data_IF_359372011336
#
_entry.id   IF_359372011336
#
_cell.length_a   1.000
_cell.length_b   1.000
_cell.length_c   1.000
_cell.angle_alpha   90.00
_cell.angle_beta   90.00
_cell.angle_gamma   90.00
#
_symmetry.space_group_name_H-M   'P 1'
#
loop_
_entity.id
_entity.type
_entity.pdbx_description
1 polymer ?
#
# COMPACT_ATOMS: atom_id res chain seq x y z
N UNK A 1 26.40 30.97 -1.88
CA UNK A 1 26.48 29.43 -1.83
C UNK A 1 24.95 29.16 -1.60
N UNK A 2 24.76 28.18 -2.50
CA UNK A 2 23.63 27.71 -2.47
C UNK A 2 23.04 26.39 -1.87
N UNK A 3 22.01 26.39 -1.09
CA UNK A 3 21.58 25.03 -0.63
C UNK A 3 21.10 24.57 -1.39
N UNK A 4 20.59 23.09 -1.73
CA UNK A 4 20.29 22.91 -2.51
C UNK A 4 18.70 21.81 -2.05
N UNK A 5 17.89 22.63 -2.03
CA UNK A 5 16.44 21.95 -1.56
C UNK A 5 16.13 20.67 -1.91
N UNK A 6 16.70 20.51 -3.72
CA UNK A 6 16.13 19.29 -3.92
C UNK A 6 16.57 17.87 -3.38
N UNK A 7 17.69 18.81 -2.50
CA UNK A 7 18.20 17.04 -2.19
C UNK A 7 17.25 16.17 -1.16
N UNK A 8 16.52 16.92 -0.37
CA UNK A 8 15.34 16.21 0.50
C UNK A 8 14.29 15.65 -0.29
N UNK A 9 14.44 14.10 -0.22
CA UNK A 9 13.68 13.35 -1.12
C UNK A 9 12.53 12.63 -0.31
N UNK A 10 11.10 13.17 -0.30
CA UNK A 10 10.18 12.43 -0.36
C UNK A 10 9.66 11.12 -0.78
N UNK A 11 9.16 9.81 -0.06
CA UNK A 11 9.10 8.56 -0.80
C UNK A 11 7.43 8.11 0.05
N UNK A 12 6.38 8.36 -1.05
CA UNK A 12 5.60 7.45 -0.82
C UNK A 12 5.09 6.39 0.24
N UNK A 13 6.30 5.49 0.19
CA UNK A 13 6.08 4.01 0.65
C UNK A 13 6.94 3.91 1.62
N UNK A 14 6.73 4.43 2.45
CA UNK A 14 7.27 4.63 3.59
C UNK A 14 6.61 3.27 4.90
N UNK A 15 7.25 2.90 5.73
CA UNK A 15 6.18 1.83 7.01
C UNK A 15 7.11 2.27 8.07
N UNK A 16 6.21 2.94 8.67
CA UNK A 16 6.47 2.99 10.36
C UNK A 16 6.82 1.77 11.59
N UNK A 17 8.27 1.01 11.10
CA UNK A 17 8.20 -0.29 11.57
C UNK A 17 9.19 0.20 13.21
N UNK A 18 9.09 1.03 13.42
CA UNK A 18 9.77 1.61 14.80
C UNK A 18 8.34 1.89 15.71
N UNK A 19 7.88 1.67 16.49
CA UNK A 19 6.47 2.09 17.33
C UNK A 19 6.05 3.47 17.50
N UNK A 20 5.42 3.69 17.06
CA UNK A 20 5.28 5.10 17.55
C UNK A 20 6.42 6.32 17.17
N UNK A 21 6.46 6.11 16.69
CA UNK A 21 8.16 7.00 15.95
C UNK A 21 7.42 8.31 15.34
N UNK A 22 6.77 8.11 15.04
CA UNK A 22 5.93 8.80 13.77
C UNK A 22 6.59 9.51 12.49
N UNK A 23 7.35 8.63 12.19
CA UNK A 23 7.92 8.59 10.65
C UNK A 23 8.38 7.36 10.52
N UNK A 24 8.05 7.20 9.13
CA UNK A 24 8.54 5.78 8.23
C UNK A 24 10.14 5.19 8.06
N UNK A 25 10.18 4.13 9.05
CA UNK A 25 11.88 3.83 9.18
C UNK A 25 12.33 2.82 7.55
N UNK A 26 10.71 2.52 7.14
CA UNK A 26 11.81 1.39 6.13
C UNK A 26 11.10 1.95 5.09
N UNK A 27 11.85 1.65 3.60
CA UNK A 27 11.06 1.24 2.57
C UNK A 27 9.93 0.38 2.08
N UNK A 28 9.33 0.92 1.64
CA UNK A 28 8.16 -0.63 1.21
C UNK A 28 8.53 -0.88 -0.88
N UNK A 29 8.49 -1.95 -1.09
CA UNK A 29 8.18 -2.45 -2.13
C UNK A 29 7.00 -1.41 -3.25
N UNK A 30 7.46 -1.18 -4.57
CA UNK A 30 6.30 -0.74 -5.35
C UNK A 30 6.46 -1.35 -6.71
N UNK A 31 6.82 -2.39 -6.51
CA UNK A 31 7.32 -3.54 -7.78
C UNK A 31 5.76 -4.52 -7.76
N UNK A 32 5.03 -4.60 -6.74
CA UNK A 32 4.04 -5.06 -6.39
C UNK A 32 2.73 -4.44 -7.26
N UNK A 33 2.67 -3.14 -7.73
CA UNK A 33 1.70 -2.56 -8.23
C UNK A 33 1.95 -2.48 -9.79
N UNK A 34 3.18 -3.27 -10.44
CA UNK A 34 3.61 -2.99 -11.68
C UNK A 34 2.85 -4.48 -12.31
N UNK A 35 3.06 -5.41 -11.84
CA UNK A 35 2.45 -6.78 -12.28
C UNK A 35 1.51 -7.49 -11.43
N UNK A 36 0.83 -6.91 -10.29
CA UNK A 36 -0.33 -7.62 -9.54
C UNK A 36 -1.49 -6.62 -9.61
N UNK A 37 -2.87 -7.17 -8.93
CA UNK A 37 -3.75 -6.18 -8.61
C UNK A 37 -4.07 -5.38 -7.25
N UNK A 38 -2.75 -5.48 -6.76
CA UNK A 38 -2.86 -4.48 -5.58
C UNK A 38 -2.79 -3.52 -6.03
N UNK A 39 -3.33 -2.73 -4.99
CA UNK A 39 -3.74 -0.87 -5.48
C UNK A 39 -3.51 -0.34 -4.04
N UNK A 40 -3.84 1.16 -4.20
CA UNK A 40 -3.69 2.04 -3.37
C UNK A 40 -5.21 2.19 -2.49
N UNK A 41 -5.30 2.73 -1.83
CA UNK A 41 -6.64 3.30 -1.32
C UNK A 41 -6.63 4.44 0.03
N UNK A 42 -7.50 4.71 0.00
CA UNK A 42 -7.24 6.29 1.11
C UNK A 42 -8.04 5.28 2.75
N UNK A 43 -8.34 6.15 4.08
CA UNK A 43 -9.28 5.40 4.97
C UNK A 43 -10.43 5.36 4.38
N UNK A 44 -11.01 6.13 3.68
CA UNK A 44 -12.51 5.60 3.11
C UNK A 44 -12.59 4.45 2.04
N UNK A 45 -11.49 3.85 2.20
CA UNK A 45 -11.24 2.48 1.26
C UNK A 45 -11.41 2.27 -0.50
N UNK A 46 -10.90 3.94 -0.93
CA UNK A 46 -11.05 4.67 -1.87
C UNK A 46 -9.83 4.58 -2.99
N UNK A 47 -9.55 3.76 -4.11
CA UNK A 47 -8.29 4.19 -4.32
C UNK A 47 -8.54 5.74 -4.97
N UNK A 48 -6.97 6.06 -5.01
CA UNK A 48 -6.79 7.51 -5.08
C UNK A 48 -5.70 7.88 -6.10
N UNK A 49 -5.30 7.17 -6.62
CA UNK A 49 -4.80 7.38 -8.04
C UNK A 49 -4.20 5.95 -9.29
N UNK A 50 -3.49 6.09 -10.01
CA UNK A 50 -2.96 5.22 -10.59
C UNK A 50 -1.78 4.56 -10.30
N UNK A 51 -1.53 3.29 -9.43
CA UNK A 51 -1.13 2.82 -8.89
C UNK A 51 0.69 2.85 -9.75
N UNK A 52 0.70 3.13 -11.06
CA UNK A 52 1.59 2.77 -11.60
C UNK A 52 2.16 4.63 -11.82
N UNK A 53 2.01 5.28 -11.19
CA UNK A 53 2.26 6.90 -11.56
C UNK A 53 3.33 7.04 -10.94
N UNK A 54 3.91 8.68 -11.00
CA UNK A 54 5.81 8.70 -10.77
C UNK A 54 5.62 8.79 -9.13
N UNK A 55 6.79 8.63 -8.56
CA UNK A 55 7.01 8.82 -7.27
C UNK A 55 6.93 10.31 -6.33
N UNK A 56 6.60 11.25 -7.50
CA UNK A 56 5.99 12.69 -7.20
C UNK A 56 4.79 12.74 -7.18
N UNK A 57 3.89 11.99 -8.00
CA UNK A 57 2.53 12.03 -8.20
C UNK A 57 2.38 11.22 -6.96
N UNK A 58 2.78 9.81 -6.71
CA UNK A 58 2.20 9.34 -5.66
C UNK A 58 2.08 10.01 -3.80
N UNK A 59 3.62 10.37 -4.38
CA UNK A 59 3.99 11.68 -2.55
C UNK A 59 2.81 12.64 -2.36
N UNK A 60 2.51 13.10 -3.77
CA UNK A 60 1.75 14.28 -3.44
C UNK A 60 0.02 14.01 -3.55
N UNK A 61 -0.42 12.88 -3.69
CA UNK A 61 -1.86 12.26 -3.49
C UNK A 61 -1.91 11.35 -2.20
N UNK A 62 -0.71 11.42 -1.88
CA UNK A 62 -0.49 10.72 0.17
C UNK A 62 -0.91 11.73 0.80
N UNK A 63 0.12 13.17 0.62
CA UNK A 63 0.04 14.09 1.51
C UNK A 63 -0.94 14.77 1.36
N UNK A 64 -1.64 14.76 0.39
CA UNK A 64 -3.08 15.29 0.32
C UNK A 64 -4.16 14.78 0.67
N UNK A 65 -3.91 13.66 1.60
CA UNK A 65 -5.19 12.96 2.69
C UNK A 65 -5.44 13.47 3.67
N UNK A 66 -6.37 13.32 4.39
CA UNK A 66 -6.41 13.49 5.64
C UNK A 66 -5.27 13.76 6.45
N UNK A 67 -5.21 11.83 6.47
CA UNK A 67 -3.80 11.52 7.42
C UNK A 67 -2.81 11.25 7.25
N UNK A 68 -2.68 11.92 5.79
CA UNK A 68 -1.07 11.64 4.90
C UNK A 68 -0.52 9.86 4.96
N UNK A 69 -1.60 9.22 5.12
CA UNK A 69 -1.57 7.85 4.75
C UNK A 69 -2.00 7.65 3.63
N UNK A 70 -1.46 6.62 2.89
CA UNK A 70 -2.29 5.36 1.72
C UNK A 70 -1.89 4.10 2.66
N UNK A 71 -2.66 2.93 1.74
CA UNK A 71 -3.22 2.17 1.91
C UNK A 71 -2.69 1.08 0.80
N UNK A 72 -1.49 -0.17 0.76
CA UNK A 72 -1.50 -0.84 -0.20
C UNK A 72 -2.23 -2.20 0.18
N UNK A 73 -3.10 -2.20 -0.87
CA UNK A 73 -3.91 -3.33 -0.63
C UNK A 73 -3.33 -4.65 -1.58
N UNK A 74 -3.39 -5.84 -1.20
CA UNK A 74 -3.14 -6.85 -1.74
C UNK A 74 -3.49 -8.63 -1.41
N UNK A 75 -3.73 -9.43 -2.39
CA UNK A 75 -4.24 -10.42 -2.35
C UNK A 75 -2.77 -11.42 -2.13
N UNK A 76 -2.93 -12.14 -1.81
CA UNK A 76 -1.72 -13.43 -2.11
C UNK A 76 -0.91 -13.23 -3.25
N UNK A 77 -1.19 -13.50 -4.29
CA UNK A 77 -0.33 -13.21 -5.05
C UNK A 77 0.49 -11.61 -5.10
N UNK A 78 -0.69 -10.91 -4.73
CA UNK A 78 0.43 -9.69 -4.31
C UNK A 78 1.41 -9.76 -3.57
N UNK A 79 0.75 -10.34 -2.12
CA UNK A 79 1.87 -10.63 -1.17
C UNK A 79 2.93 -11.04 -1.38
N UNK A 80 2.88 -12.14 -2.48
CA UNK A 80 4.25 -13.17 -2.76
C UNK A 80 5.05 -12.10 -3.47
N UNK A 81 4.51 -11.70 -4.60
CA UNK A 81 5.10 -10.44 -5.12
C UNK A 81 6.30 -9.38 -4.26
N UNK A 82 5.39 -8.86 -3.42
CA UNK A 82 5.73 -7.85 -2.14
C UNK A 82 6.87 -8.79 -1.51
N UNK A 83 6.69 -9.63 -0.95
CA UNK A 83 7.46 -10.34 -0.27
C UNK A 83 9.16 -10.27 -1.12
N UNK A 84 8.76 -11.13 -2.73
CA UNK A 84 9.91 -11.42 -3.05
C UNK A 84 10.72 -9.93 -3.51
N UNK A 85 10.10 -9.15 -3.71
CA UNK A 85 10.89 -8.14 -4.14
C UNK A 85 11.50 -7.05 -2.53
N UNK A 86 11.07 -7.15 -1.83
CA UNK A 86 11.33 -6.61 -0.59
C UNK A 86 12.52 -7.41 -0.17
N UNK A 87 12.75 -8.34 -0.55
CA UNK A 87 14.06 -9.08 -0.34
C UNK A 87 15.16 -9.02 -1.24
N UNK A 88 14.56 -9.16 -2.62
CA UNK A 88 15.39 -8.56 -3.67
C UNK A 88 16.04 -7.50 -3.51
N UNK A 89 15.46 -6.35 -2.99
CA UNK A 89 16.23 -4.66 -2.75
C UNK A 89 16.53 -4.21 -1.52
N UNK A 90 16.59 -5.50 -0.47
CA UNK A 90 16.98 -5.72 0.58
C UNK A 90 16.52 -4.91 1.36
N UNK A 91 15.10 -4.52 1.44
CA UNK A 91 14.15 -3.85 2.39
C UNK A 91 14.15 -4.58 3.61
N UNK A 92 13.73 -5.89 3.48
CA UNK A 92 14.00 -7.02 4.32
C UNK A 92 14.74 -8.45 4.64
N UNK A 93 15.24 -8.69 4.82
CA UNK A 93 16.40 -10.08 4.80
C UNK A 93 15.79 -11.48 4.57
N UNK A 94 14.39 -11.63 5.00
CA UNK A 94 13.52 -12.60 4.87
C UNK A 94 12.13 -12.33 5.59
N UNK A 95 11.58 -13.36 5.20
CA UNK A 95 9.65 -13.15 5.46
C UNK A 95 9.75 -12.89 6.80
N UNK A 96 10.57 -13.60 7.62
CA UNK A 96 10.42 -13.39 9.52
C UNK A 96 10.20 -12.17 9.63
N UNK A 97 11.31 -11.03 8.76
CA UNK A 97 11.40 -10.09 9.32
C UNK A 97 9.92 -9.15 8.87
N UNK A 98 9.52 -9.34 7.53
CA UNK A 98 7.89 -9.13 7.11
C UNK A 98 7.30 -9.74 7.84
N UNK A 99 6.97 -10.86 8.55
CA UNK A 99 5.67 -10.89 9.22
C UNK A 99 5.76 -10.54 10.56
N UNK A 100 6.72 -9.95 11.16
CA UNK A 100 6.81 -9.08 12.30
C UNK A 100 5.96 -8.36 12.67
N UNK A 101 6.09 -7.40 10.93
CA UNK A 101 5.22 -6.23 10.99
C UNK A 101 3.78 -6.47 11.53
N UNK A 102 3.06 -7.55 11.10
CA UNK A 102 1.90 -8.16 11.60
C UNK A 102 1.86 -7.72 13.20
N UNK A 103 2.66 -7.52 13.86
CA UNK A 103 2.64 -7.25 15.40
C UNK A 103 3.08 -6.15 15.72
N UNK A 104 3.54 -5.10 14.70
CA UNK A 104 3.94 -3.72 15.00
C UNK A 104 2.69 -2.48 15.25
N UNK A 105 2.59 -1.94 16.02
CA UNK A 105 1.49 -1.36 16.27
C UNK A 105 1.95 0.08 16.62
N UNK A 106 1.07 1.35 15.79
CA UNK A 106 1.71 2.37 15.95
C UNK A 106 -0.04 2.87 16.72
N UNK A 107 0.13 3.66 17.94
CA UNK A 107 -1.26 3.89 18.61
C UNK A 107 -2.48 2.75 18.49
N UNK A 108 -2.01 1.91 18.53
CA UNK A 108 -2.56 0.51 18.26
C UNK A 108 -3.23 -0.43 17.38
N UNK A 109 -2.41 0.45 16.07
CA UNK A 109 -3.16 0.38 14.71
C UNK A 109 -2.27 -0.95 14.19
N UNK A 110 -1.66 -2.06 13.90
CA UNK A 110 -0.97 -2.28 13.25
C UNK A 110 -0.23 -2.04 11.91
N UNK A 111 0.48 -2.02 11.53
CA UNK A 111 1.08 -1.21 10.38
C UNK A 111 0.82 -2.58 9.04
N UNK A 112 0.72 -3.91 9.37
CA UNK A 112 0.17 -4.39 8.19
C UNK A 112 -0.87 -5.84 8.76
N UNK A 113 -1.72 -5.72 8.07
CA UNK A 113 -2.81 -6.89 8.57
C UNK A 113 -2.95 -8.36 6.96
N UNK A 114 -3.03 -9.31 7.77
CA UNK A 114 -3.47 -10.55 7.20
C UNK A 114 -5.02 -11.47 7.58
N UNK A 115 -5.63 -11.24 6.45
CA UNK A 115 -6.88 -11.89 6.78
C UNK A 115 -7.98 -12.16 5.88
N UNK A 116 -8.38 -13.78 5.90
CA UNK A 116 -9.14 -14.37 4.61
C UNK A 116 -10.38 -13.16 4.59
N UNK A 117 -10.93 -12.40 5.20
CA UNK A 117 -12.00 -11.51 5.23
C UNK A 117 -11.65 -10.00 4.32
N UNK A 118 -11.57 -9.55 3.91
CA UNK A 118 -11.69 -8.39 3.49
C UNK A 118 -11.90 -7.37 4.46
N UNK A 119 -13.44 -7.66 4.53
CA UNK A 119 -14.03 -6.02 5.53
C UNK A 119 -13.34 -6.18 6.80
N UNK A 120 -12.57 -7.58 7.48
CA UNK A 120 -11.84 -7.87 8.71
C UNK A 120 -10.72 -6.66 8.50
N UNK A 121 -10.10 -7.15 7.49
CA UNK A 121 -8.66 -6.58 7.00
C UNK A 121 -8.88 -4.73 7.11
N UNK A 122 -9.96 -4.93 6.92
CA UNK A 122 -10.27 -3.10 6.78
C UNK A 122 -10.32 -2.56 7.96
N UNK A 123 -11.06 -3.07 9.05
CA UNK A 123 -11.59 -3.10 10.58
C UNK A 123 -10.32 -2.66 10.97
N UNK A 124 -9.28 -3.29 11.30
CA UNK A 124 -8.37 -3.63 11.78
C UNK A 124 -7.19 -2.57 11.55
N UNK A 125 -7.30 -1.93 9.89
CA UNK A 125 -6.53 -1.08 9.49
C UNK A 125 -7.15 0.06 9.69
N UNK A 126 -8.59 0.03 10.29
CA UNK A 126 -9.06 1.83 10.31
C UNK A 126 -9.24 2.37 8.85
N UNK A 127 -9.72 1.42 7.73
CA UNK A 127 -10.21 1.89 6.70
C UNK A 127 -11.74 1.26 6.82
N UNK A 128 -13.07 2.59 6.49
CA UNK A 128 -14.54 1.92 6.16
C UNK A 128 -13.82 0.70 5.10
N UNK A 129 -15.02 -0.19 5.76
CA UNK A 129 -15.10 -1.62 4.96
C UNK A 129 -15.99 -1.24 3.77
N UNK A 130 -16.98 -0.72 4.05
CA UNK A 130 -18.06 -0.92 2.75
C UNK A 130 -17.34 -0.19 1.75
N UNK A 131 -16.74 0.51 2.15
CA UNK A 131 -16.06 1.63 0.80
C UNK A 131 -14.84 0.78 0.41
N UNK A 132 -14.36 -0.13 1.00
CA UNK A 132 -12.88 -0.64 0.60
C UNK A 132 -13.73 -2.02 -0.19
N UNK A 133 -14.64 -3.13 0.32
CA UNK A 133 -15.46 -3.82 -0.26
C UNK A 133 -15.96 -3.66 -1.85
N UNK A 134 -16.45 -2.32 -2.15
CA UNK A 134 -16.56 -2.22 -2.88
C UNK A 134 -15.83 -1.42 -4.44
N UNK A 135 -14.93 -0.60 -3.62
CA UNK A 135 -13.84 -0.26 -4.60
C UNK A 135 -12.93 -1.67 -4.98
N UNK A 136 -12.64 -2.56 -4.18
CA UNK A 136 -12.30 -4.10 -4.58
C UNK A 136 -13.03 -4.80 -5.61
N UNK A 137 -14.33 -4.47 -5.86
CA UNK A 137 -15.47 -5.56 -6.39
C UNK A 137 -15.35 -4.56 -7.92
N UNK A 138 -15.35 -3.39 -7.51
CA UNK A 138 -15.17 -2.61 -8.92
C UNK A 138 -13.96 -2.52 -9.66
N UNK A 139 -12.62 -2.72 -9.03
CA UNK A 139 -11.66 -3.15 -9.48
C UNK A 139 -11.24 -4.36 -10.07
N UNK A 140 -11.79 -5.33 -9.68
CA UNK A 140 -12.03 -6.82 -10.04
C UNK A 140 -12.82 -6.66 -11.41
N UNK A 141 -14.00 -5.81 -11.65
CA UNK A 141 -15.07 -6.30 -12.62
C UNK A 141 -14.03 -5.12 -13.57
N UNK A 142 -13.11 -4.30 -13.47
CA UNK A 142 -12.70 -3.86 -14.52
C UNK A 142 -11.33 -4.30 -14.74
N UNK A 143 -10.43 -4.92 -13.63
CA UNK A 143 -9.43 -6.15 -14.31
C UNK A 143 -10.09 -7.09 -15.29
N UNK A 144 -11.40 -7.94 -14.68
CA UNK A 144 -11.74 -8.58 -16.20
C UNK A 144 -12.42 -8.29 -17.16
N UNK A 145 -12.57 -6.57 -17.37
CA UNK A 145 -13.11 -6.19 -18.79
C UNK A 145 -11.65 -5.85 -19.12
N UNK A 146 -10.49 -5.68 -18.32
CA UNK A 146 -9.01 -5.54 -19.16
C UNK A 146 -8.75 -3.77 -19.26
N UNK A 147 -9.37 -3.04 -18.49
CA UNK A 147 -9.58 -1.87 -18.67
C UNK A 147 -10.23 -1.09 -17.61
N UNK A 148 -8.84 -0.31 -16.97
CA UNK A 148 -9.04 0.47 -15.51
C UNK A 148 -9.97 1.96 -16.00
N UNK A 149 -11.27 1.92 -16.09
CA UNK A 149 -11.74 3.34 -16.25
C UNK A 149 -11.66 4.59 -15.23
N UNK A 150 -11.00 4.34 -14.25
CA UNK A 150 -10.78 5.72 -13.44
C UNK A 150 -9.68 6.06 -12.99
N UNK A 151 -8.45 5.26 -13.61
CA UNK A 151 -7.12 6.21 -13.34
C UNK A 151 -6.44 5.84 -14.30
N UNK A 152 -6.95 4.28 -15.84
CA UNK A 152 -6.20 4.22 -16.89
C UNK A 152 -4.89 3.78 -16.55
N UNK A 153 -4.82 2.45 -15.48
CA UNK A 153 -3.69 1.75 -15.01
C UNK A 153 -4.09 0.66 -15.89
N UNK A 154 -2.42 0.36 -17.40
CA UNK A 154 -2.71 -0.52 -18.17
C UNK A 154 -2.32 -1.75 -17.23
N UNK A 155 -2.96 -2.61 -17.85
CA UNK A 155 -3.14 -4.57 -17.68
C UNK A 155 -3.27 -4.71 -15.95
N UNK A 156 -4.99 -4.05 -15.97
CA UNK A 156 -4.75 -4.03 -14.82
C UNK A 156 -5.57 -5.86 -14.32
N UNK A 157 -5.36 -6.37 -13.58
CA UNK A 157 -4.86 -7.59 -12.48
C UNK A 157 -5.91 -7.61 -11.42
N UNK A 158 -6.33 -8.96 -11.34
CA UNK A 158 -7.82 -8.86 -10.43
C UNK A 158 -7.17 -9.50 -8.86
N UNK A 159 -8.06 -8.34 -7.89
CA UNK A 159 -7.41 -8.88 -6.66
C UNK A 159 -8.30 -9.66 -5.83
N UNK A 160 -8.13 -10.93 -5.93
CA UNK A 160 -9.37 -12.49 -5.91
C UNK A 160 -8.76 -13.34 -4.74
N UNK A 161 -7.34 -13.48 -4.54
CA UNK A 161 -6.75 -14.87 -3.91
C UNK A 161 -6.45 -14.27 -2.57
N UNK A 162 -7.23 -14.78 -1.65
CA UNK A 162 -7.25 -14.63 -0.46
C UNK A 162 -6.10 -15.90 0.31
N UNK A 163 -5.53 -15.11 1.64
CA UNK A 163 -5.56 -14.15 2.24
C UNK A 163 -5.22 -12.77 1.55
N UNK A 164 -5.74 -11.58 1.92
CA UNK A 164 -5.68 -10.13 1.37
C UNK A 164 -4.72 -9.50 2.74
N UNK A 165 -3.75 -8.57 2.49
CA UNK A 165 -2.94 -7.99 3.53
C UNK A 165 -2.96 -6.49 2.84
N UNK A 166 -2.67 -5.76 3.85
CA UNK A 166 -3.13 -4.17 3.56
C UNK A 166 -1.52 -3.64 4.67
N UNK A 167 -1.06 -3.08 3.76
CA UNK A 167 0.31 -2.02 4.27
C UNK A 167 0.07 -0.93 4.62
N UNK A 168 -0.07 0.08 5.89
CA UNK A 168 -0.01 0.82 6.12
C UNK A 168 1.19 1.71 5.00
N UNK A 169 0.90 2.51 4.38
CA UNK A 169 2.33 3.57 4.11
C UNK A 169 2.06 5.14 4.43
N UNK A 170 2.91 5.88 4.46
CA UNK A 170 3.13 7.00 4.66
C UNK A 170 4.48 7.71 4.14
N UNK A 171 4.60 8.95 4.21
CA UNK A 171 5.98 9.51 3.51
C UNK A 171 6.80 9.49 3.69
N UNK A 172 8.36 9.18 3.37
CA UNK A 172 9.32 8.65 3.72
C UNK A 172 10.56 9.92 3.29
N UNK A 173 10.73 10.60 4.53
CA UNK A 173 11.71 11.45 4.31
C UNK A 173 13.61 10.39 3.80
#
# INVERSE_FOLDING_TARGET
QNINMDLVKVYPQGVETVPNHGLAATASSTATVNDTGAIYVNSQGKRIINERASLGELTDITVAQPDKIMYLVMDKTGYDRYLAKSIEDKLVPDETVLRKWLAIKNNGKPVMVESDNLAEAAKVMGINPEGLEATVKQWNEMASAGKDTQFNRKDPKELIKAPYYIVEQKPRF
#
